data_IF_235831782899
#
_entry.id   IF_235831782899
#
_cell.length_a   1.000
_cell.length_b   1.000
_cell.length_c   1.000
_cell.angle_alpha   90.00
_cell.angle_beta   90.00
_cell.angle_gamma   90.00
#
_symmetry.space_group_name_H-M   'P 1'
#
loop_
_entity.id
_entity.type
_entity.pdbx_description
1 polymer ?
#
# COMPACT_ATOMS: atom_id res chain seq x y z
N UNK A 1 -35.92 -19.72 23.31
CA UNK A 1 -36.59 -21.61 23.17
C UNK A 1 -35.21 -22.32 23.07
N UNK A 2 -34.52 -22.97 24.17
CA UNK A 2 -33.37 -23.62 24.58
C UNK A 2 -33.84 -25.16 24.08
N UNK A 3 -33.50 -26.21 23.25
CA UNK A 3 -33.32 -27.42 22.94
C UNK A 3 -31.91 -27.94 23.13
N UNK A 4 -31.78 -28.50 24.33
CA UNK A 4 -32.22 -29.52 25.15
C UNK A 4 -31.86 -30.72 23.97
N UNK A 5 -30.55 -31.54 23.89
CA UNK A 5 -30.23 -32.50 24.74
C UNK A 5 -30.16 -34.04 24.49
N UNK A 6 -29.62 -34.80 24.84
CA UNK A 6 -28.98 -35.64 24.03
C UNK A 6 -29.25 -36.84 23.69
N UNK A 7 -28.21 -38.33 23.08
CA UNK A 7 -28.57 -39.52 23.52
C UNK A 7 -27.19 -40.37 22.85
N UNK A 8 -26.60 -41.26 22.83
CA UNK A 8 -26.39 -42.29 24.31
C UNK A 8 -25.43 -43.37 23.62
N UNK A 9 -24.75 -43.91 24.72
CA UNK A 9 -24.45 -45.53 24.81
C UNK A 9 -22.58 -45.47 24.46
N UNK A 10 -22.12 -45.61 25.46
CA UNK A 10 -20.85 -46.39 26.11
C UNK A 10 -21.02 -47.87 26.02
N UNK A 11 -20.23 -48.54 26.07
CA UNK A 11 -19.81 -50.62 25.89
C UNK A 11 -19.60 -51.34 25.26
N UNK A 12 -18.57 -52.20 24.87
CA UNK A 12 -17.64 -52.89 25.99
C UNK A 12 -17.21 -54.06 25.63
N UNK A 13 -16.41 -54.79 25.79
CA UNK A 13 -15.48 -55.71 25.80
C UNK A 13 -14.87 -56.47 24.39
N UNK A 14 -13.93 -57.31 24.45
CA UNK A 14 -13.04 -58.08 25.19
C UNK A 14 -11.77 -58.74 24.63
N UNK A 15 -10.17 -58.09 24.65
CA UNK A 15 -9.74 -59.77 25.57
C UNK A 15 -9.12 -60.49 24.78
N UNK A 16 -7.77 -60.88 25.05
CA UNK A 16 -6.81 -62.01 24.80
C UNK A 16 -5.59 -61.24 24.09
N UNK A 17 -4.62 -61.85 24.55
CA UNK A 17 -3.62 -62.36 25.63
C UNK A 17 -2.53 -62.89 24.87
N UNK A 18 -1.44 -62.87 25.54
CA UNK A 18 0.05 -63.40 25.17
C UNK A 18 1.13 -62.29 26.19
N UNK A 19 2.02 -62.75 27.14
CA UNK A 19 2.84 -62.69 27.70
C UNK A 19 4.86 -62.86 27.21
N UNK A 20 5.15 -62.01 27.28
CA UNK A 20 6.75 -61.95 27.55
C UNK A 20 7.74 -62.51 26.47
N UNK A 21 8.36 -61.41 26.63
CA UNK A 21 9.97 -61.72 27.18
C UNK A 21 11.04 -61.16 26.61
N UNK A 22 11.99 -60.81 27.00
CA UNK A 22 13.25 -59.92 26.24
C UNK A 22 13.52 -60.48 24.99
N UNK A 23 14.32 -59.28 23.98
CA UNK A 23 15.51 -59.59 23.15
C UNK A 23 15.77 -58.66 23.13
N UNK A 24 17.00 -57.70 23.78
CA UNK A 24 18.07 -56.49 23.39
C UNK A 24 18.77 -56.72 21.74
N UNK A 25 18.28 -55.57 21.12
CA UNK A 25 19.51 -55.65 19.95
C UNK A 25 18.96 -54.38 19.76
N UNK A 26 20.65 -53.63 19.83
CA UNK A 26 20.96 -52.50 19.46
C UNK A 26 20.31 -51.89 18.08
N UNK A 27 19.35 -50.84 17.53
CA UNK A 27 19.25 -50.27 16.42
C UNK A 27 19.71 -49.04 16.58
N UNK A 28 20.84 -48.87 16.25
CA UNK A 28 21.47 -47.53 15.96
C UNK A 28 19.66 -46.42 15.11
N UNK A 29 19.42 -45.83 16.02
CA UNK A 29 18.54 -44.65 15.57
C UNK A 29 19.33 -44.02 14.29
N UNK A 30 19.12 -44.53 12.94
CA UNK A 30 19.11 -43.16 11.94
C UNK A 30 18.05 -42.11 12.37
N UNK A 31 18.33 -41.04 13.02
CA UNK A 31 18.37 -40.22 13.33
C UNK A 31 17.56 -39.30 11.79
N UNK A 32 16.95 -39.89 11.39
CA UNK A 32 16.22 -38.99 9.91
C UNK A 32 16.65 -37.27 10.53
N UNK A 33 17.49 -36.84 9.77
CA UNK A 33 17.57 -35.60 9.61
C UNK A 33 16.86 -34.77 8.84
N UNK A 34 15.49 -34.37 9.41
CA UNK A 34 14.29 -33.50 8.34
C UNK A 34 15.41 -32.49 8.16
N UNK A 35 15.39 -32.58 6.87
CA UNK A 35 16.53 -31.51 6.07
C UNK A 35 15.14 -30.09 6.52
N UNK A 36 15.22 -29.22 6.96
CA UNK A 36 14.44 -28.05 7.26
C UNK A 36 15.27 -27.38 6.28
N UNK A 37 13.99 -26.91 4.74
CA UNK A 37 14.25 -26.17 3.51
C UNK A 37 14.48 -24.76 4.62
N UNK A 38 16.07 -24.42 4.67
CA UNK A 38 16.14 -23.40 4.66
C UNK A 38 15.12 -22.01 3.78
N UNK A 39 14.15 -21.46 4.58
CA UNK A 39 13.55 -21.02 3.78
C UNK A 39 14.81 -19.50 3.28
N UNK A 40 14.38 -19.39 2.10
CA UNK A 40 15.32 -17.92 1.55
C UNK A 40 14.98 -17.02 1.89
N UNK A 41 15.38 -16.10 2.84
CA UNK A 41 14.74 -14.88 3.84
C UNK A 41 15.73 -13.64 3.48
N UNK A 42 14.77 -12.69 3.37
CA UNK A 42 15.52 -11.29 3.27
C UNK A 42 15.38 -10.33 4.24
N UNK A 43 16.03 -9.56 4.73
CA UNK A 43 15.32 -8.47 5.64
C UNK A 43 14.41 -7.37 4.75
N UNK A 44 14.07 -6.83 5.64
CA UNK A 44 12.79 -6.36 5.72
C UNK A 44 12.39 -5.23 6.51
N UNK A 45 11.89 -3.82 6.00
CA UNK A 45 10.78 -2.87 6.79
C UNK A 45 9.80 -3.98 6.97
N UNK A 46 9.09 -3.88 7.92
CA UNK A 46 7.42 -4.25 7.64
C UNK A 46 6.71 -3.05 8.35
N UNK A 47 5.80 -2.13 7.72
CA UNK A 47 4.87 -1.15 8.46
C UNK A 47 3.20 -2.12 8.21
N UNK A 48 2.95 -2.02 9.94
CA UNK A 48 1.32 -2.25 10.21
C UNK A 48 0.96 -0.95 9.90
N UNK A 49 -0.54 -1.03 8.60
CA UNK A 49 -1.25 0.45 9.10
C UNK A 49 -2.80 -0.32 9.31
N UNK A 50 -3.78 0.55 10.07
CA UNK A 50 -5.49 0.81 9.54
C UNK A 50 -5.44 2.05 8.56
N UNK A 51 -6.42 1.57 7.99
CA UNK A 51 -7.20 2.52 6.57
C UNK A 51 -8.88 2.48 7.05
N UNK A 52 -8.78 3.61 6.98
CA UNK A 52 -10.65 3.54 7.20
C UNK A 52 -11.20 4.50 5.72
N UNK A 53 -12.46 4.13 5.77
CA UNK A 53 -12.80 4.84 4.46
C UNK A 53 -14.23 5.50 5.09
N UNK A 54 -15.15 6.67 4.65
CA UNK A 54 -16.78 6.49 4.97
C UNK A 54 -17.18 5.30 4.40
N UNK A 55 -18.24 4.82 4.91
CA UNK A 55 -19.22 3.63 4.96
C UNK A 55 -17.90 2.20 5.05
N UNK A 56 -16.95 1.96 5.64
CA UNK A 56 -16.40 1.20 5.68
C UNK A 56 -15.86 0.84 6.95
N UNK A 57 -16.07 -0.39 7.57
CA UNK A 57 -15.19 -0.29 8.59
C UNK A 57 -13.74 -0.66 8.56
N UNK A 58 -12.62 0.31 9.21
CA UNK A 58 -11.80 -0.18 9.63
C UNK A 58 -11.12 -1.02 9.06
N UNK A 59 -9.68 -1.35 8.38
CA UNK A 59 -9.17 -2.56 7.86
C UNK A 59 -7.94 -2.59 8.24
N UNK A 60 -7.01 -3.43 8.85
CA UNK A 60 -5.45 -4.07 8.43
C UNK A 60 -5.07 -3.73 7.30
N UNK A 61 -3.81 -2.83 7.11
CA UNK A 61 -2.80 -3.18 5.96
C UNK A 61 -1.26 -3.23 5.93
N UNK A 62 -0.68 -3.95 5.46
CA UNK A 62 0.60 -4.34 5.82
C UNK A 62 1.64 -3.95 4.92
N UNK A 63 2.33 -3.24 5.01
CA UNK A 63 3.61 -2.93 4.07
C UNK A 63 4.69 -3.45 4.14
N UNK A 64 5.52 -4.02 3.29
CA UNK A 64 6.58 -5.19 3.55
C UNK A 64 7.78 -4.05 2.32
N UNK A 65 9.30 -3.58 3.05
CA UNK A 65 10.04 -2.93 2.09
C UNK A 65 11.50 -3.08 2.10
N UNK A 66 11.82 -3.70 1.20
CA UNK A 66 13.21 -4.22 0.81
C UNK A 66 13.94 -2.62 0.30
N UNK A 67 15.25 -2.93 0.08
CA UNK A 67 15.86 -1.96 -1.15
C UNK A 67 15.11 -2.35 -3.00
N UNK A 68 14.89 -3.26 -3.29
CA UNK A 68 14.31 -3.13 -4.54
C UNK A 68 12.39 -3.47 -4.71
N UNK A 69 12.05 -3.56 -3.64
CA UNK A 69 10.75 -3.28 -3.31
C UNK A 69 10.18 -3.28 -2.42
N UNK A 70 8.49 -2.83 -2.77
CA UNK A 70 7.90 -2.63 -1.49
C UNK A 70 6.66 -3.63 -2.28
N UNK A 71 6.10 -4.32 -1.49
CA UNK A 71 4.96 -5.12 -1.18
C UNK A 71 3.47 -4.26 -0.55
N UNK A 72 2.57 -4.05 -0.76
CA UNK A 72 1.27 -3.89 -0.24
C UNK A 72 0.28 -5.35 -0.07
N UNK A 73 -0.11 -5.59 0.99
CA UNK A 73 -1.00 -6.48 0.91
C UNK A 73 -2.38 -6.13 1.94
N UNK A 74 -3.48 -7.25 2.96
CA UNK A 74 -3.93 -7.60 3.79
C UNK A 74 -3.40 -7.98 5.08
N UNK A 75 -2.02 -8.34 5.06
CA UNK A 75 -1.13 -8.93 6.35
C UNK A 75 -1.79 -10.91 5.90
N UNK A 76 -1.65 -11.22 4.64
CA UNK A 76 -1.95 -12.37 4.68
C UNK A 76 -0.58 -12.61 2.98
N UNK A 77 -0.09 -13.77 3.66
CA UNK A 77 0.76 -13.86 2.62
C UNK A 77 0.14 -14.29 1.07
N UNK A 78 -0.36 -15.17 1.21
CA UNK A 78 -1.38 -16.24 0.09
C UNK A 78 -2.36 -15.18 -0.47
N UNK A 79 -2.64 -13.77 0.19
CA UNK A 79 -3.57 -13.21 -0.44
C UNK A 79 -3.73 -12.21 -1.51
N UNK A 80 -4.43 -11.73 -1.98
CA UNK A 80 -4.16 -10.36 -2.95
C UNK A 80 -3.43 -9.68 -2.75
N UNK A 81 -2.04 -8.76 -3.51
CA UNK A 81 -1.26 -7.86 -3.34
C UNK A 81 -0.97 -7.13 -4.35
N UNK A 82 -0.37 -5.90 -3.76
CA UNK A 82 0.50 -4.95 -4.86
C UNK A 82 1.86 -5.20 -4.88
N UNK A 83 2.57 -4.98 -5.42
CA UNK A 83 4.16 -5.18 -5.54
C UNK A 83 4.92 -4.24 -6.63
N UNK A 84 5.48 -3.07 -6.23
CA UNK A 84 5.96 -2.39 -6.90
C UNK A 84 7.18 -2.77 -6.75
N UNK A 85 7.99 -3.22 -7.76
CA UNK A 85 9.18 -3.15 -8.31
C UNK A 85 10.30 -2.25 -8.46
N UNK A 86 11.12 -1.76 -7.37
CA UNK A 86 11.51 -0.05 -8.01
C UNK A 86 12.85 -0.51 -8.77
N UNK A 87 13.54 -1.11 -8.99
CA UNK A 87 14.44 -1.67 -10.43
C UNK A 87 13.85 -1.29 -11.04
N UNK A 88 12.92 -1.81 -11.68
CA UNK A 88 11.98 -1.51 -12.76
C UNK A 88 10.80 -0.01 -13.02
N UNK A 89 10.75 -0.04 -11.73
CA UNK A 89 9.71 0.99 -11.26
C UNK A 89 8.21 0.71 -12.17
N UNK A 90 8.09 -0.65 -11.52
CA UNK A 90 6.69 -1.01 -12.40
C UNK A 90 5.53 -1.58 -11.38
N UNK A 91 4.58 -1.13 -11.12
CA UNK A 91 3.65 -1.94 -10.40
C UNK A 91 2.91 -2.90 -10.43
N UNK A 92 3.14 -4.24 -9.78
CA UNK A 92 2.19 -4.94 -10.27
C UNK A 92 1.33 -5.03 -9.26
N UNK A 93 -0.22 -5.30 -9.39
CA UNK A 93 -1.35 -5.48 -8.62
C UNK A 93 -1.76 -7.09 -9.20
N UNK A 94 -1.85 -7.54 -7.84
CA UNK A 94 -1.87 -9.25 -8.30
C UNK A 94 -3.32 -9.55 -7.77
N UNK A 95 -4.37 -10.35 -8.01
CA UNK A 95 -5.50 -11.21 -7.90
C UNK A 95 -5.02 -12.20 -8.12
N UNK A 96 -5.52 -13.20 -6.82
CA UNK A 96 -5.28 -14.98 -6.79
C UNK A 96 -6.72 -15.34 -7.47
N UNK A 97 -7.52 -14.72 -6.64
CA UNK A 97 -9.35 -15.59 -7.72
C UNK A 97 -9.26 -15.08 -8.98
N UNK A 98 -8.65 -14.02 -9.63
CA UNK A 98 -9.14 -14.23 -11.14
C UNK A 98 -7.47 -14.41 -12.05
N UNK A 99 -6.58 -15.24 -10.88
CA UNK A 99 -5.05 -15.38 -11.58
C UNK A 99 -4.44 -14.45 -12.95
N UNK A 100 -5.02 -13.25 -12.53
CA UNK A 100 -4.27 -12.42 -12.91
C UNK A 100 -3.60 -10.96 -12.16
N UNK A 101 -2.46 -10.58 -13.36
CA UNK A 101 -1.29 -9.70 -13.13
C UNK A 101 -1.82 -7.95 -13.80
N UNK A 102 -1.89 -7.13 -13.11
CA UNK A 102 -2.32 -5.71 -13.90
C UNK A 102 -1.08 -5.74 -13.76
N UNK A 103 -0.19 -5.10 -14.72
CA UNK A 103 1.10 -4.53 -15.24
C UNK A 103 1.27 -2.81 -14.81
N UNK A 104 1.44 -2.03 -14.16
CA UNK A 104 1.43 -0.64 -14.51
C UNK A 104 2.77 0.33 -14.50
N UNK A 105 3.53 -0.11 -15.72
CA UNK A 105 5.04 0.76 -16.26
C UNK A 105 5.06 2.00 -15.46
N UNK A 106 6.39 2.27 -15.21
CA UNK A 106 6.77 4.01 -14.62
C UNK A 106 6.70 4.96 -16.56
N UNK A 107 5.72 5.60 -16.11
CA UNK A 107 5.37 6.67 -17.10
C UNK A 107 5.84 8.09 -16.30
N UNK A 108 6.43 8.82 -17.05
CA UNK A 108 6.27 10.19 -16.45
C UNK A 108 5.19 11.12 -16.75
N UNK A 109 4.92 11.89 -15.71
CA UNK A 109 3.51 12.61 -15.93
C UNK A 109 4.15 14.00 -17.27
N UNK A 110 3.22 13.68 -17.86
CA UNK A 110 3.76 14.37 -19.44
C UNK A 110 2.43 15.41 -19.44
N UNK A 111 2.15 15.97 -18.61
CA UNK A 111 0.82 16.74 -18.76
C UNK A 111 1.46 17.94 -18.18
N UNK A 112 0.72 19.13 -17.98
CA UNK A 112 1.26 20.42 -17.07
C UNK A 112 -0.08 20.84 -16.32
N UNK A 113 0.09 20.89 -15.00
CA UNK A 113 -0.95 21.71 -14.36
C UNK A 113 -2.19 21.89 -14.53
N UNK A 114 -3.21 22.68 -14.62
CA UNK A 114 -4.12 23.35 -15.33
C UNK A 114 -4.13 24.61 -14.19
N UNK A 115 -4.03 25.59 -15.26
CA UNK A 115 -4.19 27.13 -14.76
C UNK A 115 -5.05 27.24 -13.75
N UNK A 116 -4.52 27.93 -12.31
CA UNK A 116 -4.41 27.79 -11.48
C UNK A 116 -4.99 27.16 -10.22
N UNK A 117 -4.19 25.98 -10.33
CA UNK A 117 -3.99 24.70 -9.23
C UNK A 117 -3.17 25.45 -8.82
N UNK A 118 -3.20 25.91 -7.11
CA UNK A 118 -2.35 26.55 -6.31
C UNK A 118 -2.53 25.61 -5.37
N UNK A 119 -1.23 25.33 -4.39
CA UNK A 119 -0.43 24.38 -3.19
C UNK A 119 -0.25 25.41 -1.98
N UNK A 120 -0.18 25.26 -1.20
CA UNK A 120 0.04 25.92 -0.07
C UNK A 120 -0.14 25.02 1.33
N UNK A 121 1.16 24.76 1.63
CA UNK A 121 1.53 23.75 3.02
C UNK A 121 1.66 24.79 3.58
N UNK A 122 1.04 23.90 5.02
CA UNK A 122 1.51 24.05 6.35
C UNK A 122 1.67 23.47 7.57
N UNK A 123 3.08 24.10 8.33
CA UNK A 123 3.77 23.14 9.11
C UNK A 123 3.17 23.42 10.92
N UNK A 124 2.81 22.62 11.67
CA UNK A 124 2.91 22.84 13.04
C UNK A 124 3.40 21.29 14.10
N UNK A 125 4.47 21.62 14.85
CA UNK A 125 4.87 21.51 15.54
C UNK A 125 4.01 21.25 17.02
N UNK A 126 3.33 20.18 17.25
CA UNK A 126 2.98 19.61 18.65
C UNK A 126 3.66 19.48 20.02
N UNK A 127 3.88 20.03 20.24
CA UNK A 127 5.30 20.46 21.52
C UNK A 127 4.88 19.40 22.87
N UNK A 128 3.69 19.21 22.88
CA UNK A 128 2.86 18.05 23.72
C UNK A 128 2.70 16.61 23.46
N UNK A 129 2.70 16.51 21.62
CA UNK A 129 2.46 15.54 21.49
C UNK A 129 3.66 14.40 22.00
N UNK A 130 3.25 12.92 22.45
CA UNK A 130 4.36 12.44 22.94
C UNK A 130 5.44 12.02 21.24
N UNK A 131 6.46 11.63 21.61
CA UNK A 131 7.63 11.54 20.64
C UNK A 131 7.73 10.31 19.99
N UNK A 132 8.20 10.02 18.49
CA UNK A 132 7.48 9.08 18.04
C UNK A 132 8.89 8.73 17.38
N UNK A 133 9.47 7.25 18.30
CA UNK A 133 11.00 7.28 17.89
C UNK A 133 12.00 8.05 17.93
N UNK A 134 11.64 8.98 19.05
CA UNK A 134 12.02 10.00 19.73
C UNK A 134 12.52 10.76 18.68
N UNK A 135 11.26 11.15 17.71
CA UNK A 135 11.38 12.44 17.33
C UNK A 135 9.85 13.22 17.39
N UNK A 136 9.73 14.49 17.60
CA UNK A 136 8.91 15.28 17.90
C UNK A 136 7.45 15.00 16.54
N UNK A 137 6.53 14.65 16.51
CA UNK A 137 5.49 14.64 15.35
C UNK A 137 5.60 16.18 14.77
N UNK A 138 5.38 16.30 13.09
CA UNK A 138 5.23 17.62 12.61
C UNK A 138 3.78 17.15 11.82
N UNK A 139 2.80 18.16 12.11
CA UNK A 139 1.88 17.88 11.63
C UNK A 139 1.74 18.59 10.23
N UNK A 140 1.53 18.54 8.98
CA UNK A 140 1.15 18.73 7.71
C UNK A 140 -0.20 19.15 7.36
N UNK A 141 -0.17 20.11 6.61
CA UNK A 141 -1.70 20.80 6.23
C UNK A 141 -1.60 21.12 5.06
N UNK A 142 -2.34 20.57 3.60
CA UNK A 142 -1.87 20.88 2.52
C UNK A 142 -2.82 21.12 1.58
N UNK A 143 -3.49 22.43 1.41
CA UNK A 143 -4.21 23.24 0.66
C UNK A 143 -4.13 23.49 -0.68
N UNK A 144 -5.20 23.18 -1.49
CA UNK A 144 -5.30 23.36 -2.97
C UNK A 144 -6.14 24.44 -3.01
N UNK A 145 -6.13 25.45 -3.95
CA UNK A 145 -6.73 26.36 -4.30
C UNK A 145 -7.95 26.79 -3.05
N UNK A 146 -7.07 27.20 -1.17
CA UNK A 146 -8.06 27.27 -0.15
C UNK A 146 -8.51 26.48 0.36
N UNK A 147 -8.82 25.01 -0.54
CA UNK A 147 -9.25 24.13 0.65
C UNK A 147 -8.46 23.04 0.44
N UNK A 148 -8.53 22.41 2.46
CA UNK A 148 -7.96 21.55 2.92
C UNK A 148 -7.87 20.12 1.93
N UNK A 149 -7.06 19.57 1.56
CA UNK A 149 -6.48 18.91 0.75
C UNK A 149 -6.13 17.26 1.22
N UNK A 150 -4.96 17.59 2.17
CA UNK A 150 -4.25 16.75 2.84
C UNK A 150 -3.74 17.15 4.25
N UNK A 151 -4.26 16.04 4.90
CA UNK A 151 -3.33 16.35 6.62
C UNK A 151 -2.36 15.46 6.75
N UNK A 152 -1.18 15.53 7.37
CA UNK A 152 -0.52 14.09 7.67
C UNK A 152 0.00 14.53 9.06
N UNK A 153 0.48 13.61 9.83
CA UNK A 153 1.59 13.82 10.93
C UNK A 153 2.25 13.01 10.66
N UNK A 154 3.51 13.45 10.78
CA UNK A 154 4.54 12.11 10.53
C UNK A 154 5.85 13.02 11.41
N UNK A 155 6.30 11.41 11.80
CA UNK A 155 7.62 12.07 12.53
C UNK A 155 8.85 12.46 12.07
N UNK A 156 9.64 12.82 11.97
CA UNK A 156 11.09 13.30 10.99
C UNK A 156 12.13 12.11 11.03
N UNK A 157 12.67 11.61 9.45
CA UNK A 157 13.81 10.34 10.03
C UNK A 157 13.20 9.26 10.32
N UNK A 158 12.08 9.07 10.89
CA UNK A 158 11.17 8.18 10.84
C UNK A 158 11.09 6.94 9.69
N UNK A 159 11.27 5.84 9.57
CA UNK A 159 11.22 4.84 8.62
C UNK A 159 11.30 5.66 7.03
N UNK A 160 12.20 6.32 6.66
CA UNK A 160 12.81 6.78 5.76
C UNK A 160 12.78 5.87 4.77
N UNK A 161 13.34 4.28 4.56
CA UNK A 161 13.20 3.72 3.29
C UNK A 161 12.21 3.36 2.90
N UNK A 162 10.89 3.50 3.79
CA UNK A 162 9.42 3.22 3.58
C UNK A 162 8.82 4.14 3.38
N UNK A 163 9.20 5.57 3.92
CA UNK A 163 9.13 6.73 2.68
C UNK A 163 9.50 6.97 1.57
N UNK A 164 10.43 6.18 1.44
CA UNK A 164 11.10 6.78 -0.17
C UNK A 164 10.52 5.76 -0.94
N UNK A 165 10.34 4.44 -0.57
CA UNK A 165 9.99 3.50 -1.47
C UNK A 165 7.95 4.25 -1.37
N UNK A 166 6.99 4.56 -0.43
CA UNK A 166 5.86 4.92 -0.76
C UNK A 166 5.89 6.48 -1.85
N UNK A 167 7.17 6.89 -1.78
CA UNK A 167 6.89 8.07 -2.38
C UNK A 167 7.32 7.79 -3.99
N UNK A 168 8.18 6.93 -4.29
CA UNK A 168 8.51 6.31 -5.55
C UNK A 168 7.42 5.66 -6.37
N UNK A 169 6.51 4.71 -5.18
CA UNK A 169 5.13 3.91 -5.77
C UNK A 169 4.08 5.04 -6.05
N UNK A 170 3.82 5.92 -5.57
CA UNK A 170 2.97 7.32 -5.60
C UNK A 170 3.49 7.86 -7.06
N UNK A 171 4.23 8.12 -7.15
CA UNK A 171 5.02 9.17 -8.32
C UNK A 171 5.04 8.04 -9.39
N UNK A 172 5.27 6.79 -9.42
CA UNK A 172 4.88 5.76 -10.74
C UNK A 172 3.13 5.47 -10.97
N UNK A 173 2.47 5.87 -10.14
CA UNK A 173 0.95 5.72 -10.28
C UNK A 173 1.06 6.99 -11.00
N UNK A 174 1.13 7.94 -10.27
CA UNK A 174 1.01 9.52 -11.08
C UNK A 174 1.10 9.64 -12.32
N UNK A 175 1.93 9.29 -12.98
CA UNK A 175 2.26 9.28 -14.48
C UNK A 175 0.78 7.75 -15.54
N UNK A 176 0.37 6.99 -14.87
CA UNK A 176 -1.05 6.34 -15.31
C UNK A 176 -1.68 7.32 -14.96
N UNK A 177 -1.83 7.75 -13.84
CA UNK A 177 -2.90 8.89 -13.99
C UNK A 177 -3.38 9.98 -14.65
N UNK A 178 -2.21 10.77 -14.97
CA UNK A 178 -1.83 11.51 -16.01
C UNK A 178 -1.68 11.24 -17.28
N UNK A 179 -1.44 10.09 -17.85
CA UNK A 179 -2.30 8.98 -19.17
C UNK A 179 -3.75 9.00 -19.26
N UNK A 180 -4.48 8.80 -18.11
CA UNK A 180 -5.85 8.36 -18.43
C UNK A 180 -6.43 9.59 -17.97
N UNK A 181 -6.50 10.75 -17.71
CA UNK A 181 -7.01 11.99 -17.81
C UNK A 181 -7.93 12.14 -18.17
N UNK A 182 -7.79 12.05 -19.55
CA UNK A 182 -8.67 12.19 -20.47
C UNK A 182 -9.83 11.47 -20.73
N UNK A 183 -9.92 10.42 -19.70
CA UNK A 183 -11.04 9.63 -19.70
C UNK A 183 -12.15 10.10 -18.43
N UNK A 184 -11.19 10.85 -17.74
CA UNK A 184 -12.25 11.51 -16.53
C UNK A 184 -12.94 12.89 -17.36
N UNK A 185 -14.07 13.20 -16.92
CA UNK A 185 -14.81 14.21 -17.60
C UNK A 185 -13.86 15.65 -16.99
N UNK A 186 -13.64 16.64 -17.31
CA UNK A 186 -13.54 18.06 -16.83
C UNK A 186 -13.91 18.29 -15.29
N UNK A 187 -15.24 18.20 -15.17
CA UNK A 187 -15.95 18.48 -14.41
C UNK A 187 -16.18 17.47 -12.53
N UNK A 188 -15.43 16.51 -13.01
CA UNK A 188 -15.10 15.25 -12.08
C UNK A 188 -12.97 15.48 -11.92
N UNK A 189 -12.56 16.68 -12.68
CA UNK A 189 -11.40 16.49 -12.21
C UNK A 189 -10.71 17.69 -10.75
N UNK A 190 -11.98 16.87 -9.87
CA UNK A 190 -10.83 17.85 -8.85
C UNK A 190 -9.88 18.33 -8.11
N UNK A 191 -9.84 19.52 -8.03
CA UNK A 191 -8.18 19.84 -7.29
C UNK A 191 -6.98 19.18 -6.54
N UNK A 192 -8.20 19.09 -5.35
CA UNK A 192 -7.14 18.35 -4.40
C UNK A 192 -7.00 16.65 -4.57
N UNK A 193 -7.71 16.35 -5.82
CA UNK A 193 -7.67 14.63 -6.80
C UNK A 193 -6.11 14.83 -8.08
N UNK A 194 -6.27 16.18 -8.23
CA UNK A 194 -5.19 16.42 -9.73
C UNK A 194 -4.23 16.98 -8.87
N UNK A 195 -3.64 17.57 -7.64
CA UNK A 195 -2.86 17.53 -7.20
C UNK A 195 -2.51 16.94 -6.35
N UNK A 196 -2.88 15.90 -5.35
CA UNK A 196 -2.46 14.92 -4.76
C UNK A 196 -2.53 13.46 -5.39
N UNK A 197 -3.23 13.38 -6.66
CA UNK A 197 -2.74 11.77 -7.30
C UNK A 197 -1.61 12.16 -8.93
N UNK A 198 -1.57 13.25 -9.18
CA UNK A 198 -1.19 13.71 -10.75
C UNK A 198 0.32 14.24 -10.25
N UNK A 199 0.10 15.93 -9.74
CA UNK A 199 0.86 16.36 -10.04
C UNK A 199 1.79 16.97 -8.49
N UNK A 200 1.21 16.08 -7.55
CA UNK A 200 2.41 16.29 -6.48
C UNK A 200 1.96 14.51 -5.32
N UNK A 201 2.13 13.28 -5.87
CA UNK A 201 1.88 12.54 -5.31
C UNK A 201 2.71 12.60 -4.35
N UNK A 202 3.95 13.04 -3.95
CA UNK A 202 4.89 12.71 -3.07
C UNK A 202 4.59 13.57 -1.57
N UNK A 203 3.74 14.74 -1.71
CA UNK A 203 4.08 16.03 -1.25
C UNK A 203 3.64 15.58 0.44
N UNK A 204 2.71 14.90 0.61
CA UNK A 204 2.09 14.63 1.81
C UNK A 204 3.67 13.53 2.85
N UNK A 205 4.92 13.59 2.26
CA UNK A 205 5.97 12.30 2.45
C UNK A 205 6.99 13.34 2.85
N UNK A 206 6.80 14.83 2.63
CA UNK A 206 8.26 15.02 2.65
C UNK A 206 8.83 15.59 4.08
N UNK A 207 7.84 15.37 5.03
CA UNK A 207 8.30 15.43 6.53
C UNK A 207 8.44 13.83 7.31
N UNK A 208 8.59 12.78 6.70
CA UNK A 208 8.60 11.59 6.79
C UNK A 208 7.60 10.43 6.50
N UNK A 209 7.86 9.55 7.22
CA UNK A 209 6.90 8.92 7.09
C UNK A 209 5.54 8.68 7.97
N UNK A 210 4.62 8.93 7.11
CA UNK A 210 3.03 9.20 8.26
C UNK A 210 2.86 8.27 9.17
N UNK A 211 2.78 8.67 10.49
CA UNK A 211 2.26 8.19 11.81
C UNK A 211 0.60 8.38 11.45
N UNK A 212 -0.23 9.33 10.36
CA UNK A 212 -1.63 9.39 10.39
C UNK A 212 -1.80 10.29 8.92
N UNK A 213 -2.40 9.98 8.07
CA UNK A 213 -3.10 10.69 6.78
C UNK A 213 -4.90 11.06 6.54
N UNK A 214 -4.75 11.94 6.32
CA UNK A 214 -6.10 12.23 5.88
C UNK A 214 -6.61 12.88 4.73
N UNK A 215 -7.36 12.42 3.61
CA UNK A 215 -7.30 13.20 2.33
C UNK A 215 -9.13 13.93 2.73
N UNK A 216 -9.54 14.70 1.50
CA UNK A 216 -9.99 15.26 1.12
C UNK A 216 -11.85 14.53 1.69
N UNK A 217 -11.85 13.64 1.18
CA UNK A 217 -12.85 12.50 1.12
C UNK A 217 -13.10 12.01 2.35
N UNK A 218 -12.36 11.73 3.66
CA UNK A 218 -12.16 11.47 4.47
C UNK A 218 -11.41 9.94 4.97
N UNK A 219 -10.80 9.41 3.82
CA UNK A 219 -10.02 8.24 4.01
C UNK A 219 -9.15 8.33 4.93
N UNK A 220 -8.35 7.64 5.88
CA UNK A 220 -7.64 7.77 6.91
C UNK A 220 -6.33 6.75 6.59
N UNK A 221 -5.34 7.04 7.11
CA UNK A 221 -4.68 6.03 7.21
C UNK A 221 -3.19 6.01 8.48
N UNK A 222 -3.67 5.32 9.21
CA UNK A 222 -2.98 5.28 10.77
C UNK A 222 -1.55 3.97 10.56
N UNK A 223 -0.10 4.76 11.13
CA UNK A 223 0.34 3.65 11.59
C UNK A 223 -0.02 2.97 12.80
N UNK A 224 0.46 1.56 12.65
CA UNK A 224 -0.43 0.29 14.29
C UNK A 224 1.07 0.18 14.58
N UNK A 225 2.48 -0.16 13.57
CA UNK A 225 3.28 -0.49 14.62
C UNK A 225 4.42 -0.92 13.17
N UNK A 226 5.71 -1.19 13.34
CA UNK A 226 6.39 -1.64 12.60
C UNK A 226 7.87 -2.16 13.26
N UNK A 227 8.41 -3.19 11.98
CA UNK A 227 9.29 -4.11 12.08
C UNK A 227 10.31 -3.76 11.31
N UNK A 228 11.81 -3.13 11.85
CA UNK A 228 13.12 -2.74 11.10
C UNK A 228 13.52 -4.53 11.09
N UNK A 229 14.84 -4.52 9.80
CA UNK A 229 15.32 -5.46 9.03
C UNK A 229 14.31 -7.17 9.77
N UNK A 230 13.20 -7.20 9.71
CA UNK A 230 12.81 -8.60 9.81
C UNK A 230 12.90 -9.79 9.04
N UNK A 231 13.31 -10.87 9.41
CA UNK A 231 13.06 -11.50 8.15
C UNK A 231 11.88 -12.58 7.21
N UNK A 232 12.00 -11.95 5.81
CA UNK A 232 10.58 -12.35 5.30
C UNK A 232 10.97 -13.39 4.24
N UNK A 233 10.19 -14.32 4.26
CA UNK A 233 10.08 -15.21 3.08
C UNK A 233 10.60 -14.54 1.73
N UNK A 234 11.90 -14.58 0.65
CA UNK A 234 11.69 -13.74 -0.32
C UNK A 234 11.02 -14.09 -1.52
N UNK A 235 9.89 -15.28 -1.17
CA UNK A 235 9.21 -15.81 -2.21
C UNK A 235 7.94 -14.57 -1.89
N UNK A 236 7.80 -13.66 -1.03
CA UNK A 236 6.73 -12.45 -1.16
C UNK A 236 6.96 -11.90 -2.19
N UNK A 237 8.48 -11.48 -3.11
CA UNK A 237 8.61 -10.70 -3.68
C UNK A 237 8.17 -11.46 -5.17
N UNK A 238 7.91 -12.23 -5.51
CA UNK A 238 7.95 -13.31 -6.70
C UNK A 238 6.31 -12.84 -6.64
N UNK A 239 6.53 -12.97 -8.61
CA UNK A 239 5.01 -12.89 -9.49
C UNK A 239 4.47 -14.43 -9.51
N UNK A 240 3.77 -14.67 -9.46
CA UNK A 240 2.56 -15.87 -9.68
C UNK A 240 2.88 -16.70 -10.77
N UNK A 241 3.65 -17.63 -10.79
CA UNK A 241 4.30 -18.25 -12.17
C UNK A 241 2.17 -19.05 -13.02
N UNK A 242 2.40 -18.63 -14.41
CA UNK A 242 0.99 -19.07 -14.86
C UNK A 242 0.01 -18.18 -14.57
N UNK A 243 -0.08 -16.92 -14.50
CA UNK A 243 -1.19 -15.75 -13.69
C UNK A 243 -0.85 -15.40 -15.39
N UNK A 244 -2.12 -14.39 -15.80
CA UNK A 244 -2.52 -13.93 -16.80
C UNK A 244 -2.01 -12.31 -16.58
N UNK A 245 -0.92 -11.98 -17.42
CA UNK A 245 -0.89 -10.46 -17.42
C UNK A 245 -1.54 -9.56 -18.22
N UNK A 246 -1.66 -8.18 -18.03
CA UNK A 246 -2.65 -7.41 -18.43
C UNK A 246 -1.46 -5.77 -18.17
N UNK A 247 -1.75 -5.27 -19.40
CA UNK A 247 -1.32 -3.47 -18.87
C UNK A 247 -2.54 -2.40 -19.98
N UNK A 248 -2.59 -1.52 -18.99
CA UNK A 248 -3.65 -0.17 -19.47
C UNK A 248 -2.80 0.48 -21.22
N UNK A 249 -3.83 -0.10 -22.30
CA UNK A 249 -3.21 0.66 -23.37
C UNK A 249 -4.29 1.78 -23.16
N UNK A 250 -3.55 3.14 -23.56
CA UNK A 250 -3.87 4.43 -23.72
C UNK A 250 -3.51 4.17 -24.65
N UNK A 251 -4.79 4.33 -25.70
CA UNK A 251 -4.74 5.31 -27.44
C UNK A 251 -4.54 6.79 -27.03
N UNK A 252 -3.57 7.30 -28.13
CA UNK A 252 -3.91 8.59 -28.05
C UNK A 252 -5.24 9.42 -28.87
N UNK A 253 -5.80 10.02 -28.13
CA UNK A 253 -6.80 10.51 -28.71
C UNK A 253 -6.14 11.23 -29.93
N UNK A 254 -6.52 10.80 -31.28
CA UNK A 254 -6.16 11.95 -32.32
C UNK A 254 -6.68 13.31 -32.28
N UNK A 255 -5.99 14.05 -32.06
CA UNK A 255 -6.18 15.06 -32.43
C UNK A 255 -6.76 16.64 -31.57
N UNK A 256 -6.66 16.33 -30.50
CA UNK A 256 -6.65 17.60 -28.93
C UNK A 256 -5.62 17.85 -28.83
N UNK A 257 -5.10 18.78 -29.19
CA UNK A 257 -3.78 19.57 -28.51
C UNK A 257 -4.77 20.31 -27.47
N UNK A 258 -4.24 20.61 -26.30
CA UNK A 258 -5.28 22.02 -25.72
C UNK A 258 -4.43 23.12 -25.83
N UNK A 259 -4.88 23.79 -26.79
CA UNK A 259 -4.96 24.96 -27.04
C UNK A 259 -5.17 25.31 -25.89
N UNK A 260 -4.34 26.65 -25.29
CA UNK A 260 -4.67 27.36 -24.07
C UNK A 260 -5.47 28.79 -24.72
N UNK A 261 -6.24 28.23 -25.42
CA UNK A 261 -6.86 29.74 -26.22
C UNK A 261 -8.61 30.11 -25.69
N UNK A 262 -9.08 29.25 -25.09
CA UNK A 262 -10.54 28.99 -24.50
C UNK A 262 -10.58 30.11 -23.27
N UNK A 263 -9.83 30.88 -22.90
CA UNK A 263 -9.66 31.60 -21.70
C UNK A 263 -10.89 33.27 -22.00
N UNK A 264 -11.51 33.19 -21.45
CA UNK A 264 -12.77 34.78 -21.73
C UNK A 264 -11.87 35.69 -21.64
N UNK A 265 -11.86 36.48 -22.78
CA UNK A 265 -10.97 38.18 -22.61
C UNK A 265 -11.28 38.77 -21.73
N UNK A 266 -10.39 38.90 -20.88
CA UNK A 266 -10.86 40.00 -19.76
C UNK A 266 -10.17 41.17 -20.15
N UNK A 267 -10.98 41.72 -21.01
CA UNK A 267 -11.26 43.50 -21.37
C UNK A 267 -11.11 44.33 -20.05
N UNK A 268 -10.02 45.02 -20.35
CA UNK A 268 -9.93 45.95 -18.68
C UNK A 268 -11.43 46.92 -19.03
N UNK A 269 -12.18 47.23 -17.94
CA UNK A 269 -13.15 48.16 -17.93
C UNK A 269 -12.50 49.27 -17.74
N UNK A 270 -13.28 50.66 -18.05
CA UNK A 270 -12.58 51.88 -18.35
C UNK A 270 -12.22 52.67 -17.00
N UNK A 271 -11.59 53.36 -16.49
CA UNK A 271 -11.38 54.12 -15.70
C UNK A 271 -11.96 55.12 -15.41
N UNK A 272 -13.05 55.11 -14.12
CA UNK A 272 -13.39 56.37 -13.67
C UNK A 272 -13.31 57.05 -12.26
#
# INVERSE_FOLDING_TARGET
MKRILPFIAMLLLAACGGQQADEKSGKTGTVEKQAVQAVDETPATVVYLQESEPGVEPYATRMIVTPDFLRMDDGQDDGDYLLYDRRSRTIHSVSHGDRTVLDIPFHAVGIEPPPGLERITRRTVDEQAPAVGGRQPVQQKDFVNARLCMETVSAPGLLDDARRALKEYREALAGEQARNLYKTPPELRDPCMLSNLVFHPGKGLEEGFPLYERNQVGQTRELTDFERNRKVKASLFDLPEGYRHYRIRVEPQEGEAFKAEDAPDASPGPSS
#
